data_IF_823883185092
#
_entry.id   IF_823883185092
#
_cell.length_a   1.000
_cell.length_b   1.000
_cell.length_c   1.000
_cell.angle_alpha   90.00
_cell.angle_beta   90.00
_cell.angle_gamma   90.00
#
_symmetry.space_group_name_H-M   'P 1'
#
loop_
_entity.id
_entity.type
_entity.pdbx_description
1 polymer ?
#
# COMPACT_ATOMS: atom_id res chain seq x y z
N UNK A 1 -13.12 0.60 11.97
CA UNK A 1 -12.29 0.50 11.44
C UNK A 1 -11.31 -0.93 10.97
N UNK A 2 -11.24 -1.39 9.53
CA UNK A 2 -10.82 -2.85 9.34
C UNK A 2 -9.67 -3.03 10.31
N UNK A 3 -8.76 -4.24 10.72
CA UNK A 3 -8.04 -4.92 11.10
C UNK A 3 -6.89 -4.93 10.42
N UNK A 4 -5.99 -4.30 10.86
CA UNK A 4 -4.64 -4.03 10.77
C UNK A 4 -3.93 -5.61 10.59
N UNK A 5 -3.47 -5.80 9.87
CA UNK A 5 -2.66 -7.48 9.91
C UNK A 5 -1.51 -7.47 9.50
N UNK A 6 -0.49 -6.83 8.53
CA UNK A 6 0.37 -6.20 8.64
C UNK A 6 0.78 -5.34 8.16
N UNK A 7 1.98 -4.43 8.39
CA UNK A 7 2.81 -3.35 7.78
C UNK A 7 4.10 -3.64 7.47
N UNK A 8 4.33 -3.51 5.87
CA UNK A 8 5.87 -3.09 5.35
C UNK A 8 6.11 -2.00 5.06
N UNK A 9 7.35 -1.84 4.29
CA UNK A 9 8.00 -0.60 4.05
C UNK A 9 6.83 0.34 3.16
N UNK A 10 6.31 -0.10 2.61
CA UNK A 10 5.40 0.74 1.35
C UNK A 10 3.88 0.74 1.52
N UNK A 11 3.05 -0.58 1.94
CA UNK A 11 2.23 -1.05 2.15
C UNK A 11 1.28 -1.74 3.40
N UNK A 12 0.26 -1.25 3.77
CA UNK A 12 -0.14 -1.84 4.69
C UNK A 12 -1.32 -3.49 4.02
N UNK A 13 -1.61 -4.22 5.21
CA UNK A 13 -2.79 -5.25 4.76
C UNK A 13 -3.92 -4.96 5.71
N UNK A 14 -5.31 -5.00 5.43
CA UNK A 14 -6.13 -5.59 6.21
C UNK A 14 -7.02 -6.62 6.04
N UNK A 15 -7.63 -6.82 7.31
CA UNK A 15 -8.55 -7.36 6.42
C UNK A 15 -10.11 -7.10 5.35
N UNK A 16 -10.39 -8.40 4.83
CA UNK A 16 -11.80 -7.93 4.39
C UNK A 16 -12.83 -8.38 5.40
N UNK A 17 -14.32 -8.41 4.88
CA UNK A 17 -14.95 -9.36 5.76
C UNK A 17 -15.71 -10.31 4.66
N UNK A 18 -14.88 -10.33 3.55
CA UNK A 18 -15.19 -12.08 2.71
C UNK A 18 -13.63 -12.86 2.88
N UNK A 19 -13.73 -13.99 3.13
CA UNK A 19 -12.25 -14.68 3.61
C UNK A 19 -11.53 -14.64 2.06
N UNK A 20 -10.69 -15.12 2.82
CA UNK A 20 -9.24 -15.13 1.14
C UNK A 20 -9.50 -13.60 0.70
N UNK A 21 -9.42 -12.91 1.25
CA UNK A 21 -10.11 -11.02 0.63
C UNK A 21 -9.27 -10.10 1.49
N UNK A 22 -8.14 -9.44 0.80
CA UNK A 22 -7.38 -9.00 1.31
C UNK A 22 -7.77 -7.04 0.96
N UNK A 23 -7.53 -6.16 2.01
CA UNK A 23 -7.29 -4.56 1.84
C UNK A 23 -5.85 -4.08 1.93
N UNK A 24 -5.30 -3.34 0.74
CA UNK A 24 -4.11 -3.40 0.91
C UNK A 24 -3.95 -1.71 0.23
N UNK A 25 -3.70 -0.67 1.38
CA UNK A 25 -3.21 0.46 1.36
C UNK A 25 -1.94 0.78 0.84
N UNK A 26 -2.19 1.74 0.15
CA UNK A 26 -0.67 2.67 -0.13
C UNK A 26 0.46 3.25 0.46
N UNK A 27 1.08 3.25 1.07
CA UNK A 27 1.83 4.38 1.62
C UNK A 27 2.94 5.61 1.26
N UNK A 28 2.45 6.86 1.87
CA UNK A 28 3.24 7.89 1.01
C UNK A 28 4.50 7.82 1.50
N UNK A 29 5.15 6.94 2.87
CA UNK A 29 6.44 6.75 2.95
C UNK A 29 7.27 6.23 1.93
N UNK A 30 8.41 6.73 2.11
CA UNK A 30 9.18 6.53 1.09
C UNK A 30 10.43 6.18 1.81
N UNK A 31 10.98 4.71 2.08
CA UNK A 31 12.20 4.68 2.52
C UNK A 31 13.47 5.08 1.55
N UNK A 32 14.58 5.79 2.12
CA UNK A 32 15.65 5.89 1.06
C UNK A 32 16.76 4.82 1.33
N UNK A 33 17.69 4.70 0.32
CA UNK A 33 19.11 4.12 0.04
C UNK A 33 19.51 4.29 1.65
N UNK A 34 19.47 5.42 2.20
CA UNK A 34 20.35 5.54 3.44
C UNK A 34 19.50 5.13 4.74
N UNK A 35 18.06 4.46 4.62
CA UNK A 35 17.49 3.78 5.75
C UNK A 35 16.83 4.93 6.06
N UNK A 36 16.94 5.97 5.99
CA UNK A 36 15.75 7.07 6.22
C UNK A 36 14.81 7.32 5.42
N UNK A 37 13.51 7.28 6.57
CA UNK A 37 12.19 7.40 5.92
C UNK A 37 11.50 8.72 5.64
N UNK A 38 11.07 9.23 4.69
CA UNK A 38 10.66 10.49 4.16
C UNK A 38 8.97 10.06 4.14
N UNK A 39 8.29 11.28 4.04
CA UNK A 39 7.31 11.01 3.67
C UNK A 39 7.00 12.14 2.17
N UNK A 40 6.44 11.31 1.46
CA UNK A 40 5.96 12.23 -0.21
C UNK A 40 4.99 12.32 -0.24
N UNK A 41 3.85 13.20 -0.28
CA UNK A 41 2.79 13.32 -0.30
C UNK A 41 2.14 12.82 -1.79
N UNK A 42 1.26 12.04 -1.67
CA UNK A 42 0.73 11.46 -2.98
C UNK A 42 1.11 10.45 -3.95
N UNK A 43 2.39 9.60 -3.28
CA UNK A 43 3.28 9.06 -3.95
C UNK A 43 2.32 7.48 -3.67
N UNK A 44 1.50 7.28 -2.66
CA UNK A 44 0.53 6.27 -2.31
C UNK A 44 -0.65 5.99 -3.25
N UNK A 45 -1.39 6.91 -3.32
CA UNK A 45 -1.88 7.10 -4.31
C UNK A 45 -2.08 6.70 -5.94
N UNK A 46 -0.76 7.25 -6.09
CA UNK A 46 -0.17 7.05 -7.72
C UNK A 46 0.46 5.83 -7.78
N UNK A 47 0.77 5.10 -6.67
CA UNK A 47 1.48 3.63 -6.71
C UNK A 47 0.03 2.67 -6.87
N UNK A 48 -1.16 3.05 -6.11
CA UNK A 48 -2.08 2.59 -6.05
C UNK A 48 -2.86 2.64 -7.82
N UNK A 49 -3.08 4.14 -8.27
CA UNK A 49 -3.41 3.82 -9.26
C UNK A 49 -2.72 3.37 -10.50
N UNK A 50 -1.24 3.58 -10.39
CA UNK A 50 -0.40 2.70 -11.87
C UNK A 50 -0.87 0.68 -11.75
N UNK A 51 -0.76 0.79 -10.04
CA UNK A 51 -0.68 -0.85 -9.71
C UNK A 51 -2.08 -1.78 -10.01
N UNK A 52 -3.49 -0.63 -9.49
CA UNK A 52 -4.57 -1.09 -10.01
C UNK A 52 -4.53 -0.79 -11.93
N UNK A 53 -4.38 -0.42 -12.53
CA UNK A 53 -4.46 0.07 -13.97
C UNK A 53 -3.72 -0.64 -14.14
N UNK A 54 -2.38 -1.57 -14.61
CA UNK A 54 -1.83 -2.65 -14.89
C UNK A 54 -2.19 -3.60 -14.45
N UNK A 55 -2.17 -4.16 -13.38
CA UNK A 55 -3.27 -5.55 -12.99
C UNK A 55 -4.33 -5.81 -13.64
N UNK A 56 -5.38 -4.35 -13.86
CA UNK A 56 -6.41 -4.77 -14.54
C UNK A 56 -5.98 -5.33 -16.39
N UNK A 57 -4.74 -4.98 -16.74
CA UNK A 57 -4.61 -5.37 -18.12
C UNK A 57 -3.40 -6.51 -17.97
N UNK A 58 -3.16 -7.41 -17.86
CA UNK A 58 -2.42 -8.93 -17.21
C UNK A 58 -4.04 -9.63 -17.73
#
# INVERSE_FOLDING_TARGET
>A
MKKKLYEGSSKILYSAEEDFLLIMAFSDKAILETGETIDISGKGVLNNNISSFLMDKL
#
